data_IF_633024537052
#
_entry.id   IF_633024537052
#
_cell.length_a   1.000
_cell.length_b   1.000
_cell.length_c   1.000
_cell.angle_alpha   90.00
_cell.angle_beta   90.00
_cell.angle_gamma   90.00
#
_symmetry.space_group_name_H-M   'P 1'
#
loop_
_entity.id
_entity.type
_entity.pdbx_description
1 polymer ?
#
# COMPACT_ATOMS: atom_id res chain seq x y z
N UNK A 1 15.45 -17.14 18.00
CA UNK A 1 14.73 -15.20 17.91
C UNK A 1 13.46 -15.20 17.68
N UNK A 2 12.45 -14.51 18.58
CA UNK A 2 10.95 -14.68 18.76
C UNK A 2 10.19 -13.85 17.89
N UNK A 3 9.79 -14.52 17.08
CA UNK A 3 8.91 -13.98 15.95
C UNK A 3 7.88 -12.83 16.64
N UNK A 4 7.97 -11.60 16.48
CA UNK A 4 7.02 -10.64 17.32
C UNK A 4 5.67 -10.72 16.32
N UNK A 5 4.86 -11.34 16.70
CA UNK A 5 3.59 -10.85 16.21
C UNK A 5 2.56 -9.72 16.46
N UNK A 6 2.10 -8.51 15.34
CA UNK A 6 1.54 -7.67 15.66
C UNK A 6 0.18 -7.93 15.01
N UNK A 7 -0.89 -7.46 15.94
CA UNK A 7 -2.52 -7.49 15.47
C UNK A 7 -2.95 -6.24 15.20
N UNK A 8 -3.66 -5.85 14.43
CA UNK A 8 -4.71 -5.07 13.75
C UNK A 8 -5.62 -5.28 13.69
N UNK A 9 -6.46 -4.33 13.77
CA UNK A 9 -8.20 -4.16 13.70
C UNK A 9 -8.14 -3.21 12.51
N UNK A 10 -8.67 -3.83 11.50
CA UNK A 10 -8.53 -3.48 10.22
C UNK A 10 -10.63 -3.61 9.78
N UNK A 11 -11.43 -2.74 9.23
CA UNK A 11 -12.86 -2.96 8.80
C UNK A 11 -13.67 -3.82 10.02
N UNK A 12 -12.99 -3.94 11.37
CA UNK A 12 -13.93 -4.62 11.89
C UNK A 12 -12.87 -6.02 12.19
N UNK A 13 -11.91 -6.44 11.80
CA UNK A 13 -11.32 -7.98 11.88
C UNK A 13 -10.04 -7.82 12.23
N UNK A 14 -9.88 -8.67 12.54
CA UNK A 14 -8.53 -8.67 13.18
C UNK A 14 -7.79 -9.64 12.42
N UNK A 15 -6.39 -8.60 12.35
CA UNK A 15 -5.39 -9.13 11.30
C UNK A 15 -3.92 -9.50 12.08
N UNK A 16 -3.02 -10.38 12.00
CA UNK A 16 -1.82 -10.89 12.32
C UNK A 16 -1.30 -10.89 11.67
N UNK A 17 -0.04 -9.85 11.63
CA UNK A 17 0.92 -10.05 10.65
C UNK A 17 2.47 -9.98 11.82
N UNK A 18 3.23 -10.61 11.13
CA UNK A 18 4.44 -11.12 11.24
C UNK A 18 5.39 -9.49 11.14
N UNK A 19 5.57 -9.29 12.11
CA UNK A 19 6.76 -8.30 12.47
C UNK A 19 8.08 -8.06 11.68
N UNK A 20 8.71 -7.73 10.40
CA UNK A 20 9.44 -8.46 10.01
C UNK A 20 10.73 -7.29 10.33
N UNK A 21 11.44 -7.14 11.12
CA UNK A 21 12.28 -6.20 11.58
C UNK A 21 12.65 -5.04 10.51
N UNK A 22 13.16 -4.20 11.22
CA UNK A 22 14.20 -3.30 10.57
C UNK A 22 14.10 -1.90 9.73
N UNK A 23 12.56 -1.66 8.86
CA UNK A 23 12.38 -0.82 8.16
C UNK A 23 10.90 -0.40 7.82
N UNK A 24 9.96 -1.56 8.79
CA UNK A 24 8.70 -1.69 8.74
C UNK A 24 8.01 -0.24 8.95
N UNK A 25 7.38 0.66 8.15
CA UNK A 25 6.25 1.57 9.00
C UNK A 25 5.30 1.22 10.11
N UNK A 26 5.67 1.82 10.68
CA UNK A 26 4.82 1.85 12.20
C UNK A 26 3.38 1.23 12.09
N UNK A 27 3.28 -0.36 12.44
CA UNK A 27 1.77 -0.80 12.56
C UNK A 27 0.29 -0.23 12.22
N UNK A 28 0.68 0.99 13.06
CA UNK A 28 -0.65 1.38 13.19
C UNK A 28 -0.62 3.05 12.04
N UNK A 29 0.16 3.25 11.48
CA UNK A 29 0.47 4.12 10.03
C UNK A 29 -0.03 3.45 8.90
N UNK A 30 0.21 1.70 8.69
CA UNK A 30 -0.33 0.89 7.67
C UNK A 30 -2.24 1.27 7.95
N UNK A 31 -2.17 0.79 9.27
CA UNK A 31 -3.68 0.55 10.12
C UNK A 31 -4.57 2.07 9.27
N UNK A 32 -4.17 3.36 9.82
CA UNK A 32 -4.83 4.67 9.71
C UNK A 32 -4.88 4.71 8.24
N UNK A 33 -3.75 4.31 7.85
CA UNK A 33 -3.95 4.30 6.02
C UNK A 33 -4.83 3.82 5.04
N UNK A 34 -5.12 2.74 5.63
CA UNK A 34 -5.79 1.91 4.94
C UNK A 34 -7.16 1.94 5.13
N UNK A 35 -7.67 2.29 6.88
CA UNK A 35 -8.78 2.29 6.99
C UNK A 35 -9.18 3.93 6.14
N UNK A 36 -8.44 4.66 6.05
CA UNK A 36 -8.69 6.18 5.26
C UNK A 36 -9.42 5.98 4.13
N UNK A 37 -8.51 4.99 3.33
CA UNK A 37 -8.69 4.35 2.18
C UNK A 37 -9.79 3.68 1.82
N UNK A 38 -10.16 2.88 2.93
CA UNK A 38 -11.56 1.87 2.91
C UNK A 38 -12.71 3.01 3.16
N UNK A 39 -12.98 4.22 3.99
CA UNK A 39 -13.71 5.59 4.03
C UNK A 39 -14.04 5.73 2.40
N UNK A 40 -12.77 6.04 1.72
CA UNK A 40 -13.10 6.61 0.42
C UNK A 40 -13.49 5.82 -0.46
N UNK A 41 -12.80 4.12 -0.28
CA UNK A 41 -14.12 3.32 -1.20
C UNK A 41 -15.31 3.34 -1.05
N UNK A 42 -15.47 3.29 0.34
CA UNK A 42 -17.22 3.35 0.73
C UNK A 42 -17.92 3.98 0.14
N UNK A 43 -17.47 5.74 0.74
CA UNK A 43 -18.24 6.99 -0.27
C UNK A 43 -18.30 6.77 -1.28
N UNK A 44 -17.65 6.28 -2.63
CA UNK A 44 -17.59 5.87 -4.07
C UNK A 44 -18.26 4.56 -4.63
N UNK A 45 -18.71 3.77 -3.34
CA UNK A 45 -19.46 2.51 -3.50
C UNK A 45 -20.21 2.15 -2.28
N UNK A 46 -21.00 2.80 -2.30
CA UNK A 46 -21.70 2.98 -0.77
C UNK A 46 -22.78 1.77 -0.79
N UNK A 47 -23.30 0.38 -1.66
CA UNK A 47 -23.43 -0.31 -2.09
C UNK A 47 -22.47 -1.31 -1.82
N UNK A 48 -21.22 -1.09 -2.18
CA UNK A 48 -20.29 -2.69 -1.66
C UNK A 48 -20.34 -3.36 -0.45
N UNK A 49 -20.57 -4.65 0.01
CA UNK A 49 -20.03 -5.08 0.69
C UNK A 49 -18.42 -4.97 1.59
N UNK A 50 -18.38 -5.17 2.49
CA UNK A 50 -17.27 -4.69 3.26
C UNK A 50 -15.99 -5.55 2.20
N UNK A 51 -16.44 -7.36 2.15
CA UNK A 51 -15.31 -7.83 1.46
C UNK A 51 -15.19 -6.98 0.21
N UNK A 52 -16.02 -6.74 -0.76
CA UNK A 52 -15.92 -6.12 -1.65
C UNK A 52 -15.09 -4.47 -1.94
N UNK A 53 -15.28 -4.06 -1.01
CA UNK A 53 -14.56 -2.52 -0.61
C UNK A 53 -13.31 -3.52 -0.02
N UNK A 54 -12.86 -4.47 0.78
CA UNK A 54 -11.59 -4.50 0.67
C UNK A 54 -10.44 -4.70 -0.46
N UNK A 55 -11.16 -5.60 -1.76
CA UNK A 55 -10.96 -6.11 -2.47
C UNK A 55 -10.44 -4.69 -3.60
N UNK A 56 -11.35 -3.92 -3.51
CA UNK A 56 -11.65 -2.68 -3.98
C UNK A 56 -10.22 -1.81 -3.60
N UNK A 57 -10.03 -1.61 -2.63
CA UNK A 57 -9.16 -1.37 -1.69
C UNK A 57 -8.01 -1.47 -2.46
N UNK A 58 -7.92 -2.68 -1.88
CA UNK A 58 -6.46 -3.72 -2.47
C UNK A 58 -5.99 -3.37 -3.99
N UNK A 59 -7.47 -3.43 -4.89
CA UNK A 59 -6.76 -2.77 -6.14
C UNK A 59 -6.51 -1.43 -6.65
N UNK A 60 -7.18 -0.90 -5.87
CA UNK A 60 -6.34 0.59 -5.83
C UNK A 60 -5.15 0.69 -5.95
N UNK A 61 -4.85 0.18 -4.27
CA UNK A 61 -3.33 -0.08 -4.27
C UNK A 61 -2.65 -0.31 -4.96
N UNK A 62 -2.76 -1.61 -5.52
CA UNK A 62 -1.97 -2.23 -6.43
C UNK A 62 -1.68 -1.17 -7.44
N UNK A 63 -2.82 -0.48 -8.35
CA UNK A 63 -2.74 0.05 -9.58
C UNK A 63 -1.61 1.15 -9.27
N UNK A 64 -1.99 1.94 -7.74
CA UNK A 64 -0.90 2.94 -7.86
C UNK A 64 0.04 2.89 -7.48
N UNK A 65 0.87 1.30 -6.76
CA UNK A 65 2.08 0.66 -6.88
C UNK A 65 2.22 0.64 -7.71
N UNK A 66 1.97 0.05 -8.85
CA UNK A 66 2.36 -0.13 -9.78
C UNK A 66 2.54 0.91 -11.24
N UNK A 67 2.05 2.32 -10.75
CA UNK A 67 1.95 3.23 -11.39
C UNK A 67 3.04 3.82 -10.99
N UNK A 68 3.58 3.88 -9.51
CA UNK A 68 4.51 4.74 -9.07
C UNK A 68 6.14 3.98 -9.26
N UNK A 69 5.67 2.23 -9.49
CA UNK A 69 7.10 1.70 -10.31
C UNK A 69 7.47 1.99 -11.46
N UNK A 70 5.92 2.04 -12.70
CA UNK A 70 6.37 2.58 -13.68
C UNK A 70 7.60 3.93 -14.27
N UNK A 71 6.80 4.95 -12.78
CA UNK A 71 7.39 6.43 -12.66
C UNK A 71 8.81 6.19 -12.55
N UNK A 72 8.88 5.57 -11.56
CA UNK A 72 10.53 5.36 -11.46
C UNK A 72 11.29 4.85 -11.65
N UNK A 73 11.17 4.30 -13.10
CA UNK A 73 11.45 3.43 -13.91
C UNK A 73 11.89 4.47 -15.37
N UNK A 74 11.14 5.19 -15.44
CA UNK A 74 11.10 6.29 -16.38
C UNK A 74 11.99 7.12 -16.42
N UNK A 75 11.98 7.75 -14.75
CA UNK A 75 13.05 8.88 -14.18
C UNK A 75 14.36 8.02 -14.50
N UNK A 76 15.10 6.77 -13.63
CA UNK A 76 15.88 6.47 -13.91
C UNK A 76 16.00 6.10 -15.24
N UNK A 77 16.16 5.92 -16.92
CA UNK A 77 15.67 5.98 -18.00
C UNK A 77 16.40 6.83 -18.92
N UNK A 78 15.79 7.96 -18.52
CA UNK A 78 16.31 9.52 -18.47
C UNK A 78 16.87 9.81 -18.15
N UNK A 79 17.55 9.75 -16.43
CA UNK A 79 18.83 10.19 -16.26
C UNK A 79 19.73 9.10 -16.81
N UNK A 80 19.45 7.59 -17.28
CA UNK A 80 20.64 7.21 -17.31
C UNK A 80 20.83 7.70 -19.25
N UNK A 81 20.12 8.06 -19.83
CA UNK A 81 20.04 8.40 -21.39
C UNK A 81 20.62 10.42 -21.29
N UNK A 82 20.13 10.86 -20.37
CA UNK A 82 21.03 11.81 -19.92
C UNK A 82 23.08 12.54 -20.10
N UNK A 83 23.15 10.88 -18.62
CA UNK A 83 24.33 11.10 -18.69
C UNK A 83 25.17 10.68 -20.09
N UNK A 84 24.63 9.13 -20.60
CA UNK A 84 24.93 9.09 -21.77
C UNK A 84 25.40 9.80 -22.96
N UNK A 85 24.76 11.23 -22.94
CA UNK A 85 24.57 12.27 -23.91
C UNK A 85 26.03 13.08 -23.42
N UNK A 86 26.19 13.16 -22.22
CA UNK A 86 27.01 13.74 -21.71
C UNK A 86 28.31 13.27 -21.81
N UNK A 87 28.74 12.69 -22.21
CA UNK A 87 30.02 11.77 -22.64
C UNK A 87 30.06 11.58 -23.74
#
# INVERSE_FOLDING_TARGET
>A
MSEQSITLLIAGRHYRLKATAENNPAPEHIKAELERRLSIVAEQSPLASRDQLLVLTAVNLLAELLQQQQLQQQQLDTLLATIRQAV
#
